data_IF_597725619476
#
_entry.id   IF_597725619476
#
_cell.length_a   1.000
_cell.length_b   1.000
_cell.length_c   1.000
_cell.angle_alpha   90.00
_cell.angle_beta   90.00
_cell.angle_gamma   90.00
#
_symmetry.space_group_name_H-M   'P 1'
#
loop_
_entity.id
_entity.type
_entity.pdbx_description
1 polymer ?
#
# COMPACT_ATOMS: atom_id res chain seq x y z
N UNK A 1 -19.36 -24.21 10.95
CA UNK A 1 -18.56 -24.08 12.18
C UNK A 1 -17.25 -23.56 11.87
N UNK A 2 -16.59 -24.01 11.27
CA UNK A 2 -15.24 -23.62 11.57
C UNK A 2 -14.62 -22.50 10.19
N UNK A 3 -15.39 -22.77 9.45
CA UNK A 3 -15.28 -21.78 8.19
C UNK A 3 -16.23 -20.93 7.85
N UNK A 4 -17.18 -20.48 8.97
CA UNK A 4 -17.64 -19.41 9.30
C UNK A 4 -17.84 -18.68 10.13
N UNK A 5 -16.80 -19.35 11.18
CA UNK A 5 -15.70 -17.97 11.81
C UNK A 5 -14.93 -17.63 11.75
N UNK A 6 -14.16 -17.93 10.50
CA UNK A 6 -13.15 -17.53 9.50
C UNK A 6 -13.87 -16.59 8.49
N UNK A 7 -14.77 -16.60 8.22
CA UNK A 7 -15.71 -15.57 7.35
C UNK A 7 -16.27 -14.23 8.06
N UNK A 8 -16.34 -14.93 9.75
CA UNK A 8 -17.24 -13.75 10.90
C UNK A 8 -15.85 -12.95 11.32
N UNK A 9 -14.77 -12.75 11.16
CA UNK A 9 -13.56 -12.37 11.74
C UNK A 9 -13.34 -11.24 11.45
N UNK A 10 -14.26 -10.68 12.24
CA UNK A 10 -14.65 -8.77 11.77
C UNK A 10 -13.41 -8.07 11.26
N UNK A 11 -11.95 -8.32 11.34
CA UNK A 11 -11.09 -7.48 11.06
C UNK A 11 -10.59 -7.47 9.64
N UNK A 12 -10.88 -8.89 8.76
CA UNK A 12 -10.33 -8.79 7.82
C UNK A 12 -11.19 -8.77 6.38
N UNK A 13 -12.54 -9.27 7.18
CA UNK A 13 -13.49 -8.66 6.40
C UNK A 13 -13.89 -7.38 6.18
N UNK A 14 -14.08 -6.61 6.88
CA UNK A 14 -14.15 -5.23 7.28
C UNK A 14 -12.91 -4.83 6.21
N UNK A 15 -11.51 -4.96 6.14
CA UNK A 15 -10.82 -4.49 5.60
C UNK A 15 -10.70 -4.51 3.95
N UNK A 16 -11.21 -5.98 3.56
CA UNK A 16 -11.35 -6.40 2.00
C UNK A 16 -12.86 -5.40 1.40
N UNK A 17 -13.74 -5.15 2.28
CA UNK A 17 -15.05 -4.43 1.95
C UNK A 17 -14.68 -3.07 1.67
N UNK A 18 -14.26 -2.33 2.45
CA UNK A 18 -13.49 -1.20 2.84
C UNK A 18 -12.71 -1.02 1.04
N UNK A 19 -11.58 -1.74 0.90
CA UNK A 19 -10.75 -1.83 -0.36
C UNK A 19 -11.66 -1.89 -1.70
N UNK A 20 -12.39 -2.93 -1.43
CA UNK A 20 -13.26 -3.27 -2.60
C UNK A 20 -14.12 -1.74 -3.02
N UNK A 21 -14.82 -1.46 -2.02
CA UNK A 21 -15.21 0.09 -1.93
C UNK A 21 -14.41 1.26 -3.06
N UNK A 22 -13.28 1.49 -2.34
CA UNK A 22 -12.17 2.06 -2.68
C UNK A 22 -11.67 1.83 -3.96
N UNK A 23 -11.23 0.54 -4.30
CA UNK A 23 -11.55 0.71 -5.64
C UNK A 23 -12.42 0.42 -6.97
N UNK A 24 -13.74 0.56 -6.66
CA UNK A 24 -14.71 0.74 -7.47
C UNK A 24 -15.24 2.52 -7.95
N UNK A 25 -15.04 3.16 -6.37
CA UNK A 25 -14.97 4.52 -6.55
C UNK A 25 -13.52 5.05 -7.21
N UNK A 26 -11.88 4.80 -6.92
CA UNK A 26 -11.50 5.12 -7.32
C UNK A 26 -10.58 4.31 -8.74
N UNK A 27 -11.07 2.77 -8.55
CA UNK A 27 -10.41 2.50 -9.95
C UNK A 27 -9.13 1.97 -9.37
N UNK A 28 -8.88 0.41 -9.75
CA UNK A 28 -7.74 -0.63 -9.62
C UNK A 28 -6.16 -0.15 -9.92
N UNK A 29 -6.37 0.96 -10.64
CA UNK A 29 -4.88 1.91 -11.29
C UNK A 29 -4.33 2.58 -10.69
N UNK A 30 -5.41 3.93 -9.96
CA UNK A 30 -5.32 5.13 -9.17
C UNK A 30 -4.62 4.32 -7.58
N UNK A 31 -5.02 3.64 -6.88
CA UNK A 31 -4.11 3.17 -6.26
C UNK A 31 -2.59 2.87 -6.37
N UNK A 32 -2.38 2.35 -7.18
CA UNK A 32 -0.57 2.04 -7.54
C UNK A 32 0.10 3.00 -7.96
N UNK A 33 -1.15 4.23 -9.14
CA UNK A 33 -0.53 5.77 -9.14
C UNK A 33 -0.53 6.65 -8.29
N UNK A 34 -1.42 6.43 -7.37
CA UNK A 34 -0.50 7.47 -6.04
C UNK A 34 0.13 7.25 -5.40
N UNK A 35 0.45 5.15 -4.90
CA UNK A 35 1.66 5.61 -4.14
C UNK A 35 2.67 5.58 -4.81
N UNK A 36 2.97 5.30 -6.10
CA UNK A 36 4.19 5.85 -7.31
C UNK A 36 4.48 7.33 -6.89
N UNK A 37 3.85 7.84 -7.25
CA UNK A 37 3.56 9.87 -6.64
C UNK A 37 4.03 9.84 -5.39
N UNK A 38 3.45 9.40 -4.28
CA UNK A 38 3.78 9.46 -2.76
C UNK A 38 5.12 8.76 -2.44
N UNK A 39 5.28 7.54 -2.93
CA UNK A 39 6.74 7.20 -3.09
C UNK A 39 7.97 7.93 -3.47
N UNK A 40 7.83 8.63 -4.79
CA UNK A 40 8.74 9.81 -5.23
C UNK A 40 8.52 10.62 -4.22
N UNK A 41 7.75 11.33 -4.15
CA UNK A 41 8.06 12.85 -3.49
C UNK A 41 8.08 12.23 -1.86
N UNK A 42 8.17 11.16 -1.35
CA UNK A 42 8.92 10.67 -0.29
C UNK A 42 10.39 11.02 0.13
N UNK A 43 10.69 10.02 -1.13
CA UNK A 43 12.00 9.84 -1.54
C UNK A 43 12.78 11.57 -2.06
N UNK A 44 11.94 12.47 -2.91
CA UNK A 44 13.24 13.81 -3.29
C UNK A 44 12.94 14.48 -1.84
N UNK A 45 11.73 14.39 -0.70
CA UNK A 45 11.51 14.71 0.60
C UNK A 45 12.70 14.65 1.43
N UNK A 46 13.37 13.18 1.32
CA UNK A 46 14.26 12.53 2.10
C UNK A 46 15.60 13.07 2.08
N UNK A 47 15.62 12.86 0.05
CA UNK A 47 17.35 13.73 -0.65
C UNK A 47 17.69 15.01 0.22
N UNK A 48 15.96 15.60 0.21
CA UNK A 48 16.67 17.36 0.01
C UNK A 48 16.46 17.58 1.15
N UNK A 49 16.21 16.95 2.56
CA UNK A 49 16.67 16.55 4.10
C UNK A 49 17.70 16.45 4.48
N UNK A 50 18.99 15.93 3.40
CA UNK A 50 20.34 15.55 4.01
C UNK A 50 20.25 14.32 4.68
N UNK A 51 19.01 13.52 4.45
CA UNK A 51 18.65 12.04 5.25
C UNK A 51 18.79 10.81 3.98
N UNK A 52 20.49 11.31 3.83
CA UNK A 52 20.83 10.11 2.95
C UNK A 52 21.22 9.27 3.74
N UNK A 53 20.18 8.47 3.80
CA UNK A 53 20.39 6.60 4.24
C UNK A 53 20.66 5.94 3.17
N UNK A 54 22.35 6.08 2.75
CA UNK A 54 22.96 4.69 1.94
C UNK A 54 22.39 3.59 2.13
N UNK A 55 21.41 3.15 1.28
CA UNK A 55 20.85 1.52 0.71
C UNK A 55 19.77 1.83 0.09
N UNK A 56 19.82 1.23 -1.50
CA UNK A 56 19.87 0.05 -1.43
C UNK A 56 20.41 0.32 -2.98
N UNK A 57 21.70 -0.34 -2.69
CA UNK A 57 22.11 -1.34 -3.79
C UNK A 57 22.44 -2.97 -3.68
N UNK A 58 21.99 -3.57 -4.35
CA UNK A 58 22.16 -5.30 -4.39
C UNK A 58 20.43 -5.64 -4.14
N UNK A 59 19.65 -5.47 -4.76
CA UNK A 59 19.16 -7.18 -5.37
C UNK A 59 18.87 -7.44 -6.45
N UNK A 60 19.78 -7.85 -7.75
CA UNK A 60 19.75 -8.19 -9.02
C UNK A 60 20.72 -9.08 -8.80
N UNK A 61 21.04 -10.53 -8.02
CA UNK A 61 21.43 -11.70 -8.35
C UNK A 61 20.53 -12.68 -8.35
#
# INVERSE_FOLDING_TARGET
>A
MLLATLLAMPGTWSIILIVVVVLLLFGGKKIPELMKGLGKGMKEFKDATGKDENKDEESNK
#
